data_IF_402237130673
#
_entry.id   IF_402237130673
#
_cell.length_a   1.000
_cell.length_b   1.000
_cell.length_c   1.000
_cell.angle_alpha   90.00
_cell.angle_beta   90.00
_cell.angle_gamma   90.00
#
_symmetry.space_group_name_H-M   'P 1'
#
loop_
_entity.id
_entity.type
_entity.pdbx_description
1 polymer ?
#
# COMPACT_ATOMS: atom_id res chain seq x y z
N UNK A 1 -35.50 1.27 -46.87
CA UNK A 1 -35.60 0.41 -45.85
C UNK A 1 -34.31 1.06 -44.93
N UNK A 2 -34.67 1.41 -43.86
CA UNK A 2 -33.53 2.43 -42.79
C UNK A 2 -32.44 0.87 -42.33
N UNK A 3 -30.89 1.02 -42.57
CA UNK A 3 -30.11 0.62 -41.96
C UNK A 3 -30.06 0.79 -40.64
N UNK A 4 -30.46 0.18 -39.99
CA UNK A 4 -29.89 0.64 -38.04
C UNK A 4 -28.70 0.50 -38.25
N UNK A 5 -28.28 1.93 -37.81
CA UNK A 5 -26.48 2.06 -37.36
C UNK A 5 -26.53 0.83 -36.07
N UNK A 6 -25.59 -0.05 -36.55
CA UNK A 6 -25.07 -1.07 -35.31
C UNK A 6 -24.29 -0.15 -34.18
N UNK A 7 -24.84 0.67 -33.22
CA UNK A 7 -24.32 1.67 -32.10
C UNK A 7 -22.60 0.50 -32.36
N UNK A 8 -21.45 1.17 -32.30
CA UNK A 8 -20.68 0.65 -31.79
C UNK A 8 -20.02 0.38 -30.64
N UNK A 9 -20.00 -0.60 -29.69
CA UNK A 9 -19.63 -1.18 -28.60
C UNK A 9 -18.04 -0.97 -28.02
N UNK A 10 -17.49 -0.30 -29.12
CA UNK A 10 -16.15 -0.50 -28.87
C UNK A 10 -15.24 -0.82 -27.70
N UNK A 11 -15.87 0.51 -26.97
CA UNK A 11 -15.31 0.28 -25.88
C UNK A 11 -15.85 -0.74 -24.63
N UNK A 12 -17.01 -1.36 -24.78
CA UNK A 12 -17.36 -2.55 -24.12
C UNK A 12 -16.23 -3.48 -24.55
N UNK A 13 -15.82 -3.96 -26.01
CA UNK A 13 -15.10 -5.06 -26.96
C UNK A 13 -13.79 -4.83 -26.38
N UNK A 14 -13.53 -3.46 -26.16
CA UNK A 14 -11.81 -3.10 -25.55
C UNK A 14 -11.82 -4.09 -23.71
N UNK A 15 -12.94 -3.94 -23.38
CA UNK A 15 -13.04 -4.05 -21.54
C UNK A 15 -12.74 -5.77 -21.58
N UNK A 16 -13.66 -6.02 -22.75
CA UNK A 16 -14.05 -7.77 -22.75
C UNK A 16 -12.48 -8.31 -23.11
N UNK A 17 -11.61 -7.67 -24.23
CA UNK A 17 -10.77 -8.59 -24.55
C UNK A 17 -9.56 -8.25 -23.30
N UNK A 18 -9.54 -7.45 -22.95
CA UNK A 18 -8.76 -7.13 -21.58
C UNK A 18 -9.54 -8.16 -20.58
N UNK A 19 -10.42 -8.15 -20.02
CA UNK A 19 -11.08 -9.33 -19.09
C UNK A 19 -10.30 -10.42 -19.68
N UNK A 20 -10.71 -11.01 -20.43
CA UNK A 20 -10.32 -12.30 -21.35
C UNK A 20 -8.74 -12.94 -21.29
N UNK A 21 -8.05 -11.80 -21.34
CA UNK A 21 -6.44 -11.57 -21.09
C UNK A 21 -5.98 -11.95 -19.66
N UNK A 22 -6.52 -11.10 -18.66
CA UNK A 22 -7.13 -11.45 -17.13
C UNK A 22 -6.98 -13.07 -16.97
N UNK A 23 -8.51 -13.30 -17.09
CA UNK A 23 -8.80 -14.77 -16.85
C UNK A 23 -7.62 -15.87 -17.58
N UNK A 24 -7.28 -15.72 -18.62
CA UNK A 24 -6.37 -16.66 -18.85
C UNK A 24 -4.85 -16.34 -18.06
N UNK A 25 -4.21 -15.05 -17.48
CA UNK A 25 -3.45 -15.06 -17.05
C UNK A 25 -3.60 -15.72 -15.19
N UNK A 26 -4.38 -15.59 -15.02
CA UNK A 26 -5.08 -16.21 -13.78
C UNK A 26 -5.11 -18.24 -13.55
N UNK A 27 -5.50 -18.54 -15.09
CA UNK A 27 -5.22 -20.31 -15.15
C UNK A 27 -3.96 -20.36 -15.74
N UNK A 28 -3.16 -19.50 -15.60
CA UNK A 28 -1.56 -19.52 -16.34
C UNK A 28 -1.13 -20.00 -14.74
N UNK A 29 -1.26 -18.67 -13.79
CA UNK A 29 -0.76 -18.55 -12.18
C UNK A 29 -1.24 -19.69 -11.66
N UNK A 30 -2.21 -20.45 -11.30
CA UNK A 30 -3.22 -21.04 -10.97
C UNK A 30 -2.15 -22.75 -12.14
N UNK A 31 -1.32 -22.53 -12.85
CA UNK A 31 -1.60 -23.86 -13.34
C UNK A 31 -0.06 -23.84 -14.06
N UNK A 32 0.35 -23.69 -15.41
CA UNK A 32 1.63 -24.27 -15.78
C UNK A 32 2.82 -23.08 -15.33
N UNK A 33 1.88 -21.66 -15.05
CA UNK A 33 3.21 -20.74 -14.40
C UNK A 33 3.10 -20.97 -12.62
N UNK A 34 2.53 -21.64 -12.33
CA UNK A 34 2.21 -22.01 -10.78
C UNK A 34 4.00 -21.97 -9.81
N UNK A 35 4.63 -22.90 -10.53
CA UNK A 35 6.02 -22.78 -9.76
C UNK A 35 6.92 -21.63 -10.36
N UNK A 36 6.76 -21.12 -11.24
CA UNK A 36 7.63 -19.88 -11.64
C UNK A 36 7.02 -18.54 -11.21
N UNK A 37 5.88 -18.68 -10.27
CA UNK A 37 5.17 -17.30 -9.79
C UNK A 37 5.95 -18.23 -8.35
N UNK A 38 5.66 -19.19 -7.86
CA UNK A 38 6.09 -19.53 -6.56
C UNK A 38 7.75 -19.27 -6.25
N UNK A 39 8.77 -19.41 -7.29
CA UNK A 39 9.87 -19.19 -7.20
C UNK A 39 10.49 -17.49 -7.45
N UNK A 40 9.56 -16.94 -7.90
CA UNK A 40 9.33 -15.10 -8.38
C UNK A 40 8.99 -14.71 -6.52
N UNK A 41 8.09 -15.93 -6.11
CA UNK A 41 7.64 -15.04 -4.71
C UNK A 41 8.94 -15.22 -3.28
N UNK A 42 9.54 -16.26 -3.94
CA UNK A 42 10.84 -16.93 -3.03
C UNK A 42 11.76 -16.35 -3.00
N UNK A 43 12.36 -15.72 -4.62
CA UNK A 43 13.51 -14.90 -4.73
C UNK A 43 12.66 -13.50 -4.14
N UNK A 44 11.97 -13.17 -4.11
CA UNK A 44 11.33 -11.58 -3.77
C UNK A 44 11.41 -11.59 -2.03
N UNK A 45 10.68 -12.92 -1.80
CA UNK A 45 11.10 -13.13 0.02
C UNK A 45 12.54 -13.28 0.43
N UNK A 46 13.86 -13.56 -0.15
CA UNK A 46 14.91 -13.52 0.08
C UNK A 46 15.43 -12.49 -0.25
N UNK A 47 15.19 -11.26 -0.69
CA UNK A 47 15.69 -10.31 -0.71
C UNK A 47 16.21 -9.57 0.17
N UNK A 48 17.16 -8.89 0.57
CA UNK A 48 17.94 -8.51 1.67
C UNK A 48 17.97 -6.64 1.34
N UNK A 49 18.14 -6.59 0.30
CA UNK A 49 17.74 -5.29 0.01
C UNK A 49 16.32 -4.79 -0.49
N UNK A 50 16.32 -3.92 -1.89
CA UNK A 50 14.90 -3.50 -2.58
C UNK A 50 14.82 -4.61 -4.09
N UNK A 51 13.36 -4.77 -4.05
CA UNK A 51 12.46 -4.81 -5.45
C UNK A 51 12.84 -3.21 -6.28
N UNK A 52 13.89 -3.44 -6.91
CA UNK A 52 13.92 -2.86 -8.17
C UNK A 52 13.01 -3.35 -9.81
N UNK A 53 11.87 -1.94 -10.00
CA UNK A 53 11.37 -2.56 -10.92
C UNK A 53 11.78 -1.53 -12.06
N UNK A 54 12.17 -2.30 -13.68
CA UNK A 54 12.37 -1.50 -14.53
C UNK A 54 11.52 -2.12 -15.71
N UNK A 55 11.38 -0.89 -16.55
CA UNK A 55 10.17 -1.09 -18.01
C UNK A 55 10.75 0.02 -18.81
N UNK A 56 10.56 -0.15 -20.08
CA UNK A 56 10.71 1.28 -20.94
C UNK A 56 9.03 1.32 -21.57
N UNK A 57 8.48 2.80 -21.73
CA UNK A 57 7.49 3.42 -22.31
C UNK A 57 6.23 2.59 -21.40
N UNK A 58 5.80 2.45 -21.72
CA UNK A 58 3.95 2.10 -20.98
C UNK A 58 4.38 0.51 -20.16
N UNK A 59 5.37 -0.13 -20.12
CA UNK A 59 5.62 -0.94 -19.70
C UNK A 59 6.53 -0.29 -18.21
N UNK A 60 6.96 0.70 -18.26
CA UNK A 60 7.74 1.52 -17.08
C UNK A 60 6.69 2.20 -16.40
N UNK A 61 5.62 2.73 -17.46
CA UNK A 61 4.44 3.16 -16.29
C UNK A 61 3.95 1.85 -15.28
N UNK A 62 3.61 1.02 -16.26
CA UNK A 62 3.14 -0.38 -15.00
C UNK A 62 4.15 -0.82 -14.39
N UNK A 63 5.51 -0.47 -14.22
CA UNK A 63 6.53 -0.82 -12.95
C UNK A 63 6.75 0.06 -12.41
N UNK A 64 6.56 1.58 -12.67
CA UNK A 64 6.56 2.53 -11.35
C UNK A 64 5.44 2.43 -10.49
N UNK A 65 4.34 1.60 -10.77
CA UNK A 65 2.90 1.13 -10.69
C UNK A 65 2.95 -0.25 -9.45
N UNK A 66 3.83 -0.93 -9.77
CA UNK A 66 4.20 -2.10 -9.04
C UNK A 66 4.97 -2.02 -8.35
N UNK A 67 6.21 -1.12 -8.53
CA UNK A 67 7.13 -0.56 -7.36
C UNK A 67 6.45 0.31 -5.95
N UNK A 68 5.14 1.05 -6.44
CA UNK A 68 4.36 2.03 -5.80
C UNK A 68 3.73 0.97 -4.83
N UNK A 69 3.23 -0.06 -5.38
CA UNK A 69 2.48 -1.06 -4.96
C UNK A 69 3.14 -2.10 -3.62
N UNK A 70 4.28 -2.64 -3.96
CA UNK A 70 5.25 -2.75 -3.45
C UNK A 70 5.44 -2.28 -2.58
N UNK A 71 5.98 -1.00 -2.50
CA UNK A 71 6.07 -0.29 -1.57
C UNK A 71 4.91 -0.05 -0.32
N UNK A 72 3.74 0.29 -0.50
CA UNK A 72 2.51 0.54 -0.26
C UNK A 72 2.02 -1.00 0.87
N UNK A 73 2.61 -1.91 0.39
CA UNK A 73 2.37 -3.14 0.93
C UNK A 73 3.63 -3.85 1.75
N UNK A 74 4.72 -3.15 1.97
CA UNK A 74 5.50 -3.35 3.20
C UNK A 74 6.62 -3.86 2.16
N UNK A 75 6.98 -4.09 1.03
CA UNK A 75 8.07 -4.33 0.35
C UNK A 75 8.90 -3.16 0.20
N UNK A 76 10.03 -2.98 0.34
CA UNK A 76 10.94 -2.29 0.06
C UNK A 76 11.62 -1.87 -1.46
N UNK A 77 10.72 -0.92 -2.12
CA UNK A 77 10.78 -1.08 -3.81
C UNK A 77 10.69 0.13 -4.25
N UNK A 78 11.49 0.32 -5.42
CA UNK A 78 11.92 1.38 -6.09
C UNK A 78 11.96 1.08 -8.00
N UNK A 79 11.51 2.39 -8.56
CA UNK A 79 11.40 1.75 -10.04
C UNK A 79 12.84 2.34 -10.52
N UNK A 80 13.53 2.11 -11.22
CA UNK A 80 14.88 2.41 -12.03
C UNK A 80 14.47 2.17 -13.56
N UNK A 81 14.69 3.67 -14.19
CA UNK A 81 14.24 3.59 -15.71
C UNK A 81 15.72 3.17 -16.30
N UNK A 82 15.18 2.47 -17.69
CA UNK A 82 16.48 1.63 -18.01
C UNK A 82 17.65 2.61 -18.72
N UNK A 83 17.23 3.87 -19.49
CA UNK A 83 17.51 4.83 -20.25
C UNK A 83 18.60 5.77 -19.28
N UNK A 84 18.04 5.78 -18.19
CA UNK A 84 18.66 6.76 -16.70
C UNK A 84 19.75 6.13 -16.30
N UNK A 85 19.60 4.53 -16.37
CA UNK A 85 20.34 3.46 -15.89
C UNK A 85 21.88 3.29 -16.08
N UNK A 86 21.56 3.75 -17.71
CA UNK A 86 23.29 3.17 -18.33
C UNK A 86 23.68 4.72 -18.42
N UNK A 87 23.36 5.90 -17.57
CA UNK A 87 24.06 7.04 -17.65
C UNK A 87 24.11 7.59 -16.09
N UNK A 88 23.94 6.37 -15.31
CA UNK A 88 25.01 6.69 -13.98
C UNK A 88 23.88 6.05 -12.94
N UNK A 89 22.38 5.82 -13.17
CA UNK A 89 21.82 5.54 -11.93
C UNK A 89 21.86 3.64 -11.94
N UNK A 90 22.82 3.19 -12.31
CA UNK A 90 23.16 1.84 -12.17
C UNK A 90 23.39 1.98 -10.71
N UNK A 91 24.31 3.25 -10.42
CA UNK A 91 24.84 2.95 -8.61
C UNK A 91 23.76 2.91 -7.44
N UNK A 92 22.50 2.87 -8.09
CA UNK A 92 21.15 2.90 -7.25
C UNK A 92 21.38 1.09 -7.24
N UNK A 93 21.69 0.50 -8.19
CA UNK A 93 21.45 -1.26 -8.03
C UNK A 93 22.70 -1.64 -6.78
N UNK A 94 22.08 -2.30 -5.68
CA UNK A 94 23.36 -3.24 -4.98
C UNK A 94 23.55 -4.59 -4.56
N UNK A 95 24.27 -5.52 -4.15
CA UNK A 95 24.08 -6.47 -3.55
C UNK A 95 23.09 -6.91 -2.77
N UNK A 96 21.93 -7.73 -3.12
CA UNK A 96 20.97 -8.09 -2.27
C UNK A 96 19.59 -7.39 -2.59
N UNK A 97 19.54 -7.17 -3.86
CA UNK A 97 18.35 -6.32 -4.46
C UNK A 97 17.95 -7.83 -5.35
N UNK A 98 16.67 -7.06 -5.61
CA UNK A 98 16.15 -8.13 -6.47
C UNK A 98 15.43 -7.16 -7.78
N UNK A 99 15.64 -7.84 -8.95
CA UNK A 99 14.79 -7.38 -10.14
C UNK A 99 14.07 -7.48 -10.68
N UNK A 100 12.77 -6.56 -10.74
CA UNK A 100 12.09 -6.93 -11.99
C UNK A 100 11.65 -6.38 -12.97
N UNK A 101 12.23 -6.85 -14.26
CA UNK A 101 12.61 -6.31 -15.26
C UNK A 101 11.03 -6.23 -16.32
N UNK A 102 10.33 -5.39 -16.89
CA UNK A 102 8.93 -5.49 -17.55
C UNK A 102 9.57 -5.01 -19.27
N UNK A 103 9.24 -6.11 -19.92
CA UNK A 103 9.45 -6.01 -21.38
C UNK A 103 8.91 -6.97 -22.65
N UNK A 104 7.17 -6.84 -22.94
CA UNK A 104 6.54 -7.68 -23.31
C UNK A 104 7.86 -8.55 -24.67
N UNK A 105 8.52 -7.71 -25.83
CA UNK A 105 8.93 -8.68 -26.53
C UNK A 105 10.19 -9.33 -25.65
N UNK A 106 10.92 -9.18 -24.60
CA UNK A 106 11.74 -9.51 -23.92
C UNK A 106 13.04 -9.39 -24.90
N UNK A 107 12.92 -7.79 -25.63
CA UNK A 107 14.33 -7.80 -26.64
C UNK A 107 14.50 -6.15 -26.41
N UNK A 108 13.61 -5.39 -25.48
CA UNK A 108 13.90 -4.17 -25.39
C UNK A 108 15.93 -3.68 -25.21
N UNK A 109 16.42 -3.42 -25.80
CA UNK A 109 18.00 -3.10 -25.98
C UNK A 109 18.18 -2.23 -24.44
N UNK A 110 17.79 -1.15 -23.96
CA UNK A 110 17.93 -0.12 -22.96
C UNK A 110 17.58 -1.60 -21.88
N UNK A 111 17.07 -2.16 -21.87
CA UNK A 111 17.04 -3.01 -20.33
C UNK A 111 17.51 -4.50 -20.66
N UNK A 112 17.94 -5.12 -22.22
CA UNK A 112 19.37 -5.82 -21.89
C UNK A 112 20.88 -4.87 -21.84
N UNK A 113 20.49 -3.87 -21.73
CA UNK A 113 22.20 -3.48 -21.81
C UNK A 113 22.29 -3.29 -20.09
N UNK A 114 21.52 -3.81 -19.11
CA UNK A 114 21.29 -3.96 -17.81
C UNK A 114 21.51 -5.13 -17.21
N UNK A 115 21.32 -5.86 -18.04
CA UNK A 115 22.02 -7.62 -18.10
C UNK A 115 23.19 -7.76 -17.02
N UNK A 116 24.34 -6.89 -17.82
CA UNK A 116 25.66 -6.74 -17.74
C UNK A 116 25.92 -7.02 -16.20
N UNK A 117 25.41 -5.62 -15.85
CA UNK A 117 25.40 -5.01 -14.66
C UNK A 117 24.55 -5.95 -13.22
N UNK A 118 23.54 -6.26 -13.65
CA UNK A 118 22.70 -7.43 -12.69
C UNK A 118 23.87 -8.74 -12.53
N UNK A 119 23.92 -9.32 -14.01
CA UNK A 119 24.94 -10.69 -13.34
C UNK A 119 26.31 -10.16 -12.86
N UNK A 120 26.84 -9.09 -12.90
CA UNK A 120 27.90 -9.05 -12.27
C UNK A 120 28.03 -8.33 -10.65
N UNK A 121 26.82 -7.78 -10.34
CA UNK A 121 26.66 -7.52 -9.00
C UNK A 121 26.10 -8.85 -8.08
N UNK A 122 25.57 -10.00 -9.03
CA UNK A 122 25.01 -11.12 -8.38
C UNK A 122 23.32 -10.92 -8.10
N UNK A 123 22.65 -9.95 -8.75
CA UNK A 123 21.23 -9.90 -7.93
C UNK A 123 20.38 -10.42 -8.90
N UNK A 124 19.07 -11.15 -8.25
CA UNK A 124 18.26 -11.74 -8.53
C UNK A 124 17.55 -10.82 -9.64
N UNK A 125 16.87 -11.81 -10.77
CA UNK A 125 16.64 -11.40 -11.99
C UNK A 125 15.33 -12.03 -12.14
N UNK A 126 13.90 -11.37 -11.97
CA UNK A 126 12.82 -11.62 -12.55
C UNK A 126 12.43 -10.96 -13.59
N UNK A 127 12.15 -11.57 -15.04
CA UNK A 127 11.06 -11.42 -15.96
C UNK A 127 9.85 -11.56 -16.45
N UNK A 128 9.43 -10.65 -16.89
CA UNK A 128 8.10 -10.23 -17.09
C UNK A 128 7.81 -10.12 -18.73
N UNK A 129 7.42 -11.21 -19.39
CA UNK A 129 7.92 -11.02 -21.00
C UNK A 129 6.08 -11.70 -21.71
N UNK A 130 5.84 -11.29 -22.92
CA UNK A 130 4.67 -11.72 -23.91
C UNK A 130 5.20 -13.02 -24.35
N UNK A 131 6.31 -13.48 -24.28
CA UNK A 131 6.73 -14.86 -24.80
C UNK A 131 7.33 -15.49 -23.57
N UNK A 132 6.36 -16.87 -23.74
CA UNK A 132 6.71 -17.80 -22.84
C UNK A 132 8.36 -18.84 -22.74
N UNK A 133 9.07 -17.90 -21.21
CA UNK A 133 10.22 -18.76 -20.99
C UNK A 133 10.56 -20.15 -20.25
N UNK A 134 11.37 -21.00 -21.07
CA UNK A 134 11.47 -22.15 -20.87
C UNK A 134 12.70 -21.49 -19.85
N UNK A 135 12.96 -21.62 -18.22
CA UNK A 135 14.31 -21.31 -18.18
C UNK A 135 15.59 -22.51 -19.00
N UNK A 136 16.59 -22.11 -19.28
CA UNK A 136 17.81 -22.66 -19.88
C UNK A 136 18.38 -23.04 -21.21
N UNK A 137 18.07 -23.01 -22.20
CA UNK A 137 18.19 -22.43 -23.70
C UNK A 137 18.96 -21.57 -23.64
N UNK A 138 20.31 -21.35 -24.05
CA UNK A 138 21.17 -20.56 -24.68
C UNK A 138 21.00 -20.12 -25.77
N UNK A 139 20.92 -19.23 -26.27
CA UNK A 139 20.54 -18.97 -28.16
C UNK A 139 21.63 -18.35 -28.27
N UNK A 140 22.29 -19.45 -29.31
CA UNK A 140 23.71 -18.89 -29.95
C UNK A 140 23.67 -17.83 -31.10
N UNK A 141 24.61 -16.58 -30.82
CA UNK A 141 24.56 -15.11 -31.44
C UNK A 141 25.08 -15.73 -32.74
N UNK A 142 24.08 -15.97 -33.76
CA UNK A 142 24.32 -15.43 -35.28
C UNK A 142 23.57 -14.43 -35.87
N UNK A 143 24.72 -13.75 -36.54
CA UNK A 143 24.62 -12.90 -37.50
C UNK A 143 23.71 -11.28 -37.86
N UNK A 144 23.66 -10.14 -37.28
CA UNK A 144 23.18 -8.97 -37.54
C UNK A 144 23.58 -8.64 -38.84
N UNK A 145 22.25 -8.21 -39.82
CA UNK A 145 22.89 -7.91 -41.14
C UNK A 145 22.89 -6.07 -40.73
N UNK A 146 24.09 -5.67 -41.49
CA UNK A 146 24.33 -3.74 -41.49
C UNK A 146 23.54 -3.32 -41.91
N UNK A 147 23.07 -1.81 -41.49
CA UNK A 147 22.58 -0.66 -42.03
C UNK A 147 22.76 -0.06 -43.25
N UNK A 148 21.97 -0.26 -44.08
CA UNK A 148 22.66 0.67 -45.37
C UNK A 148 21.73 0.20 -46.60
N UNK A 149 20.67 0.85 -46.79
CA UNK A 149 19.80 1.35 -48.07
C UNK A 149 18.09 1.73 -47.95
N UNK A 150 18.04 3.29 -48.37
CA UNK A 150 16.93 3.49 -48.27
C UNK A 150 16.13 2.50 -49.30
N UNK A 151 14.75 1.75 -48.95
CA UNK A 151 13.80 1.23 -50.20
C UNK A 151 12.77 1.92 -50.18
N UNK A 152 11.77 2.76 -51.31
CA UNK A 152 10.72 3.36 -51.68
C UNK A 152 9.27 2.32 -50.54
N UNK A 153 8.07 3.05 -50.50
CA UNK A 153 6.68 2.67 -50.22
C UNK A 153 6.37 2.20 -51.11
N UNK A 154 6.23 0.91 -50.85
CA UNK A 154 5.15 -0.38 -51.82
C UNK A 154 4.39 -0.69 -50.43
N UNK A 155 3.13 -0.52 -50.35
CA UNK A 155 2.06 -1.46 -49.96
C UNK A 155 1.87 -2.68 -49.31
N UNK A 156 3.24 -3.68 -48.77
CA UNK A 156 2.99 -4.97 -48.59
C UNK A 156 2.06 -5.20 -48.02
N UNK A 157 0.84 -6.24 -48.15
CA UNK A 157 0.19 -6.97 -47.32
C UNK A 157 1.39 -7.37 -46.04
N UNK A 158 0.15 -7.18 -45.08
CA UNK A 158 0.65 -8.07 -43.21
C UNK A 158 0.84 -9.32 -43.47
N UNK A 159 2.35 -9.80 -43.47
CA UNK A 159 2.91 -10.95 -43.28
C UNK A 159 1.69 -11.59 -41.95
N UNK A 160 0.77 -12.33 -42.15
CA UNK A 160 0.04 -13.40 -40.89
C UNK A 160 1.29 -13.73 -40.17
N UNK A 161 1.47 -13.65 -39.02
CA UNK A 161 1.65 -14.00 -37.79
C UNK A 161 2.38 -15.01 -37.89
N UNK A 162 3.53 -15.77 -38.56
CA UNK A 162 3.55 -16.70 -38.86
C UNK A 162 4.28 -17.26 -37.20
N UNK A 163 3.60 -18.58 -36.84
CA UNK A 163 3.93 -19.38 -36.35
C UNK A 163 5.49 -19.89 -35.41
N UNK A 164 5.80 -18.76 -35.15
CA UNK A 164 7.76 -18.87 -34.96
C UNK A 164 7.55 -19.75 -33.46
N UNK A 165 7.28 -21.05 -33.13
CA UNK A 165 6.74 -22.27 -31.99
C UNK A 165 8.16 -21.52 -31.49
N UNK A 166 8.44 -21.26 -30.11
CA UNK A 166 8.68 -21.50 -29.00
C UNK A 166 10.48 -20.91 -29.20
N UNK A 167 10.63 -19.62 -29.30
CA UNK A 167 12.41 -19.08 -29.53
C UNK A 167 12.09 -18.12 -27.80
N UNK A 168 13.03 -18.96 -26.56
CA UNK A 168 12.94 -18.03 -25.25
C UNK A 168 13.87 -16.40 -25.59
N UNK A 169 12.90 -15.20 -25.55
CA UNK A 169 13.31 -13.91 -25.29
C UNK A 169 14.79 -13.61 -24.75
N UNK A 170 15.51 -12.77 -25.15
CA UNK A 170 16.83 -12.64 -24.70
C UNK A 170 16.99 -12.42 -22.71
N UNK A 171 15.76 -11.57 -22.47
CA UNK A 171 15.19 -11.13 -21.40
C UNK A 171 14.99 -12.43 -20.11
N UNK A 172 14.37 -13.11 -20.77
CA UNK A 172 13.53 -14.00 -20.07
C UNK A 172 14.33 -15.05 -20.07
N UNK A 173 15.39 -15.70 -21.23
CA UNK A 173 16.69 -16.62 -21.00
C UNK A 173 18.03 -16.15 -19.61
N UNK A 174 17.58 -14.84 -19.61
CA UNK A 174 19.20 -14.37 -19.11
C UNK A 174 18.47 -14.39 -17.27
N UNK A 175 16.94 -14.22 -17.30
CA UNK A 175 16.35 -14.40 -15.91
C UNK A 175 16.48 -16.05 -14.72
N UNK A 176 16.56 -15.58 -13.45
CA UNK A 176 16.41 -16.60 -12.69
C UNK A 176 14.79 -17.26 -12.93
N UNK A 177 13.91 -16.29 -13.06
CA UNK A 177 12.64 -16.57 -13.20
C UNK A 177 11.85 -15.48 -14.39
N UNK A 178 11.17 -16.32 -15.09
CA UNK A 178 10.55 -15.91 -15.96
C UNK A 178 8.62 -16.01 -16.21
N UNK A 179 8.26 -14.84 -16.19
CA UNK A 179 6.97 -15.03 -15.66
C UNK A 179 6.05 -14.57 -17.47
N UNK A 180 5.28 -15.58 -17.45
CA UNK A 180 4.75 -15.18 -18.65
C UNK A 180 3.18 -13.94 -18.48
N UNK A 181 3.46 -13.21 -19.29
CA UNK A 181 2.34 -12.05 -19.67
C UNK A 181 1.89 -11.94 -20.66
N UNK A 182 1.87 -13.11 -21.46
CA UNK A 182 1.32 -13.39 -23.45
C UNK A 182 0.02 -12.78 -23.08
N UNK A 183 -0.61 -12.48 -24.15
CA UNK A 183 -1.87 -12.29 -24.32
C UNK A 183 -2.15 -12.38 -25.87
N UNK A 184 -3.79 -13.10 -26.10
CA UNK A 184 -4.28 -13.67 -27.34
C UNK A 184 -4.29 -12.26 -28.55
N UNK A 185 -4.54 -11.09 -27.68
CA UNK A 185 -4.43 -10.23 -29.07
C UNK A 185 -4.49 -8.50 -28.20
N UNK A 186 -4.01 -7.69 -28.58
CA UNK A 186 -4.54 -6.19 -28.21
C UNK A 186 -6.06 -5.47 -28.44
N UNK A 187 -6.14 -4.92 -27.73
CA UNK A 187 -7.51 -4.52 -27.72
C UNK A 187 -7.98 -3.30 -28.77
N UNK A 188 -6.22 -3.41 -28.84
CA UNK A 188 -6.36 -1.70 -30.16
C UNK A 188 -6.70 -2.34 -31.58
N UNK A 189 -7.88 -1.90 -32.13
CA UNK A 189 -7.91 -2.61 -33.77
C UNK A 189 -6.98 -2.71 -34.66
N UNK A 190 -5.77 -2.00 -34.36
CA UNK A 190 -4.58 -1.15 -35.16
C UNK A 190 -3.27 -2.98 -34.57
N UNK A 191 -3.67 -3.43 -33.24
CA UNK A 191 -2.26 -3.97 -32.61
C UNK A 191 -1.26 -3.65 -32.10
N UNK A 192 -1.04 -2.29 -32.88
CA UNK A 192 -0.14 -1.99 -32.23
C UNK A 192 -0.14 -0.77 -31.01
N UNK A 193 -1.39 -0.33 -30.05
CA UNK A 193 -1.14 0.25 -29.06
C UNK A 193 -1.43 -0.99 -27.60
N UNK A 194 0.01 -0.87 -26.83
CA UNK A 194 -0.26 -2.11 -25.52
C UNK A 194 -1.42 -1.61 -25.03
N UNK A 195 -2.30 -2.39 -24.90
CA UNK A 195 -3.55 -2.54 -23.94
C UNK A 195 -3.51 -3.62 -22.87
N UNK A 196 -4.16 -4.91 -23.60
CA UNK A 196 -4.40 -6.45 -22.96
C UNK A 196 -3.24 -6.91 -22.20
N UNK A 197 -1.84 -6.34 -22.29
CA UNK A 197 -0.21 -7.03 -22.23
C UNK A 197 -0.36 -6.07 -21.27
N UNK A 198 -0.40 -4.26 -21.00
CA UNK A 198 -0.15 -4.09 -20.18
C UNK A 198 -1.09 -4.33 -18.90
N UNK A 199 -2.19 -4.28 -19.19
CA UNK A 199 -3.15 -4.44 -17.69
C UNK A 199 -2.75 -5.90 -17.65
N UNK A 200 -2.14 -7.02 -18.01
CA UNK A 200 -1.90 -7.84 -18.01
C UNK A 200 -0.24 -8.13 -16.78
N UNK A 201 0.38 -7.07 -17.94
CA UNK A 201 1.68 -7.24 -16.48
C UNK A 201 1.52 -6.27 -15.20
N UNK A 202 0.58 -5.39 -15.43
CA UNK A 202 -0.60 -5.04 -14.12
C UNK A 202 -0.60 -5.87 -12.96
N UNK A 203 -1.80 -6.88 -13.63
CA UNK A 203 -2.22 -7.55 -12.80
C UNK A 203 -1.25 -8.39 -12.16
N UNK A 204 -0.67 -9.06 -12.61
CA UNK A 204 0.57 -10.26 -12.61
C UNK A 204 1.24 -9.41 -11.17
N UNK A 205 2.17 -7.96 -11.33
CA UNK A 205 2.71 -7.37 -10.28
C UNK A 205 1.90 -7.30 -8.89
N UNK A 206 0.43 -6.99 -9.65
CA UNK A 206 -0.57 -6.82 -8.04
C UNK A 206 -0.73 -8.48 -7.23
N UNK A 207 -0.59 -9.24 -8.26
CA UNK A 207 -0.36 -10.85 -7.67
C UNK A 207 0.87 -10.82 -6.96
N UNK A 208 1.67 -10.84 -7.64
CA UNK A 208 3.09 -10.51 -6.61
C UNK A 208 3.51 -9.95 -5.18
N UNK A 209 2.84 -8.57 -5.34
CA UNK A 209 3.06 -7.51 -4.08
C UNK A 209 1.98 -8.30 -3.14
N UNK A 210 0.92 -8.33 -3.33
CA UNK A 210 -0.37 -8.92 -2.54
C UNK A 210 -0.13 -10.44 -1.89
N UNK A 211 0.41 -11.36 -2.68
CA UNK A 211 0.72 -12.49 -2.04
C UNK A 211 2.13 -12.57 -1.50
N UNK A 212 2.93 -11.36 -1.96
CA UNK A 212 4.43 -11.64 -1.26
C UNK A 212 4.20 -10.60 0.32
N UNK A 213 3.20 -9.65 0.66
CA UNK A 213 2.49 -9.34 1.31
C UNK A 213 1.86 -10.36 2.83
N UNK A 214 1.29 -11.32 2.14
CA UNK A 214 0.28 -11.89 2.62
C UNK A 214 1.46 -13.20 3.64
N UNK A 215 2.72 -13.68 2.78
CA UNK A 215 3.89 -14.73 3.12
C UNK A 215 4.22 -13.79 4.20
N UNK A 216 4.56 -12.44 4.26
CA UNK A 216 5.06 -11.55 5.15
C UNK A 216 4.36 -11.43 6.42
N UNK A 217 3.46 -11.75 6.55
CA UNK A 217 2.07 -11.43 7.23
C UNK A 217 2.02 -9.87 7.59
N UNK A 218 2.02 -9.11 6.30
CA UNK A 218 1.27 -7.86 6.35
C UNK A 218 0.00 -7.58 6.68
N UNK A 219 -0.40 -6.86 7.69
CA UNK A 219 -1.48 -6.44 8.21
C UNK A 219 -1.84 -5.16 8.55
N UNK A 220 -3.24 -4.63 8.76
CA UNK A 220 -3.81 -3.03 8.49
C UNK A 220 -2.95 -2.23 9.44
N UNK A 221 -2.34 -2.62 10.42
CA UNK A 221 -0.90 -2.02 11.32
C UNK A 221 -0.03 -1.53 10.62
N UNK A 222 0.35 -2.48 9.99
CA UNK A 222 1.38 -1.90 8.98
C UNK A 222 0.97 -0.98 8.03
N UNK A 223 0.12 -1.21 7.28
CA UNK A 223 -0.15 -0.80 6.26
C UNK A 223 -0.35 1.32 6.66
N UNK A 224 -1.18 1.34 7.77
CA UNK A 224 -1.51 2.55 9.06
C UNK A 224 -0.58 3.16 8.98
N UNK A 225 1.04 2.72 9.09
CA UNK A 225 1.89 3.12 9.20
C UNK A 225 3.12 3.50 7.93
N UNK A 226 2.60 3.14 7.01
CA UNK A 226 3.15 3.59 5.48
C UNK A 226 1.96 4.45 4.83
N UNK A 227 1.00 4.68 5.71
CA UNK A 227 -0.54 5.48 4.64
C UNK A 227 -0.86 6.71 5.77
N UNK A 228 -0.01 7.55 6.61
CA UNK A 228 -0.48 7.97 7.31
C UNK A 228 -1.43 9.64 7.24
N UNK A 229 -1.10 9.70 6.37
CA UNK A 229 -2.06 11.04 5.29
C UNK A 229 -3.28 10.45 4.56
N UNK A 230 -3.40 8.98 4.36
CA UNK A 230 -4.60 8.92 3.74
C UNK A 230 -5.96 8.28 4.49
N UNK A 231 -7.14 8.81 4.40
CA UNK A 231 -7.73 8.31 4.90
C UNK A 231 -8.76 6.78 5.57
N UNK A 232 -7.51 5.75 5.50
CA UNK A 232 -7.37 4.87 5.51
C UNK A 232 -6.59 4.53 7.07
N UNK A 233 -5.19 5.26 6.72
CA UNK A 233 -4.47 5.58 8.01
C UNK A 233 -5.26 5.98 9.07
N UNK A 234 -5.54 7.13 8.97
CA UNK A 234 -6.19 7.69 9.93
C UNK A 234 -7.36 7.11 10.71
N UNK A 235 -8.11 6.31 10.49
CA UNK A 235 -8.98 5.10 10.47
C UNK A 235 -8.08 4.16 11.26
N UNK A 236 -6.83 3.87 11.04
CA UNK A 236 -6.17 2.90 11.95
C UNK A 236 -5.15 3.81 12.72
N UNK A 237 -5.17 5.05 12.90
CA UNK A 237 -4.56 5.81 14.17
C UNK A 237 -4.78 5.16 15.01
N UNK A 238 -4.00 4.84 16.25
CA UNK A 238 -4.11 4.45 17.17
C UNK A 238 -4.22 5.65 18.74
N UNK A 239 -4.94 5.17 19.79
CA UNK A 239 -5.34 6.25 20.36
C UNK A 239 -3.97 6.74 20.90
N UNK A 240 -2.77 6.35 21.38
CA UNK A 240 -1.80 7.03 21.48
C UNK A 240 -0.96 7.96 21.00
N UNK A 241 -1.29 7.62 19.90
CA UNK A 241 -0.62 8.93 19.00
C UNK A 241 -1.29 10.40 18.88
N UNK A 242 -2.78 10.29 19.47
CA UNK A 242 -3.42 11.08 19.45
C UNK A 242 -4.10 11.91 20.82
N UNK A 243 -3.60 10.62 22.00
CA UNK A 243 -4.22 11.68 23.05
C UNK A 243 -3.35 12.07 23.74
N UNK A 244 -3.53 13.36 24.47
CA UNK A 244 -3.04 14.26 25.14
C UNK A 244 -2.52 13.62 26.81
N UNK A 245 -1.00 13.51 26.85
CA UNK A 245 -0.14 13.06 27.65
C UNK A 245 0.65 14.20 29.05
N UNK A 246 1.22 13.55 29.80
CA UNK A 246 1.51 14.91 30.43
C UNK A 246 1.21 15.77 31.00
N UNK A 247 1.30 16.84 31.15
CA UNK A 247 0.69 17.90 31.90
C UNK A 247 -0.32 18.54 31.01
N UNK A 248 -0.39 17.82 29.72
CA UNK A 248 -2.19 18.12 29.15
C UNK A 248 -2.91 17.23 29.39
N UNK A 249 -2.88 16.78 30.12
CA UNK A 249 -3.82 15.49 31.01
C UNK A 249 -4.72 16.75 32.21
N UNK A 250 -5.90 16.80 32.23
CA UNK A 250 -6.36 17.13 33.55
C UNK A 250 -6.77 16.37 34.39
N UNK A 251 -5.76 16.30 35.63
CA UNK A 251 -5.97 15.74 36.81
C UNK A 251 -5.90 16.29 37.94
N UNK A 252 -6.50 15.86 39.25
CA UNK A 252 -6.51 16.45 40.44
C UNK A 252 -6.75 15.03 41.47
N UNK A 253 -6.30 15.34 42.70
CA UNK A 253 -6.29 14.40 43.64
C UNK A 253 -7.33 14.38 44.62
N UNK A 254 -7.52 13.08 44.94
CA UNK A 254 -9.16 12.89 45.28
C UNK A 254 -9.69 14.42 46.80
N UNK A 255 -8.47 14.52 47.43
CA UNK A 255 -8.94 15.56 48.60
C UNK A 255 -9.00 17.05 48.01
N UNK A 256 -8.69 16.88 46.35
CA UNK A 256 -8.44 18.58 45.67
C UNK A 256 -10.09 19.34 46.26
N UNK A 257 -9.95 20.39 46.77
CA UNK A 257 -11.28 21.02 46.63
C UNK A 257 -11.65 21.43 44.99
N UNK A 258 -13.23 21.34 45.08
CA UNK A 258 -13.81 21.85 43.93
C UNK A 258 -13.79 22.92 43.50
N UNK A 259 -13.19 24.16 44.12
CA UNK A 259 -12.87 25.36 43.04
C UNK A 259 -11.44 24.78 42.35
N UNK A 260 -10.34 24.26 43.21
CA UNK A 260 -9.10 24.34 42.04
C UNK A 260 -9.57 22.74 41.21
N UNK A 261 -10.73 22.34 41.41
CA UNK A 261 -11.15 20.84 40.78
C UNK A 261 -11.56 21.60 39.29
N UNK A 262 -12.56 22.48 39.16
CA UNK A 262 -13.39 23.64 38.15
C UNK A 262 -12.12 24.49 37.37
N UNK A 263 -10.82 25.37 38.44
CA UNK A 263 -9.88 25.85 37.71
C UNK A 263 -9.07 24.73 37.09
N UNK A 264 -8.78 23.89 37.16
CA UNK A 264 -8.21 23.07 36.35
C UNK A 264 -8.71 22.39 35.53
N UNK A 265 -10.35 22.02 35.32
CA UNK A 265 -11.00 22.03 33.67
C UNK A 265 -11.19 23.22 33.11
N UNK A 266 -11.20 24.29 33.70
CA UNK A 266 -11.26 25.65 32.93
C UNK A 266 -9.98 25.27 32.22
N UNK A 267 -8.70 25.66 32.85
CA UNK A 267 -7.72 25.62 32.47
C UNK A 267 -7.08 24.56 31.11
N UNK A 268 -7.34 23.47 31.31
CA UNK A 268 -7.07 22.37 30.35
C UNK A 268 -8.04 22.51 28.79
N UNK A 269 -9.42 22.83 29.36
CA UNK A 269 -10.17 23.24 27.98
C UNK A 269 -11.49 21.92 27.71
N UNK A 270 -10.83 20.75 28.07
CA UNK A 270 -11.29 19.59 28.27
C UNK A 270 -12.95 19.04 28.44
N UNK A 271 -13.52 20.07 29.18
CA UNK A 271 -14.72 20.06 29.73
C UNK A 271 -14.86 18.76 30.97
N UNK A 272 -13.67 17.89 31.36
CA UNK A 272 -13.43 16.97 32.11
C UNK A 272 -12.07 17.32 32.80
N UNK A 273 -12.21 16.72 33.96
CA UNK A 273 -10.91 16.10 34.78
C UNK A 273 -10.81 15.16 35.17
N UNK A 274 -9.83 14.41 35.67
CA UNK A 274 -9.63 13.07 36.13
C UNK A 274 -9.21 13.14 37.78
N UNK A 275 -9.64 12.27 38.63
CA UNK A 275 -9.74 12.00 39.96
C UNK A 275 -8.84 11.00 39.97
N UNK A 276 -7.11 11.26 40.65
CA UNK A 276 -6.41 10.04 41.03
C UNK A 276 -5.91 10.36 42.09
N UNK A 277 -5.49 8.70 42.59
CA UNK A 277 -4.34 8.80 43.68
C UNK A 277 -3.07 8.15 43.59
N UNK A 278 -2.04 8.95 43.59
CA UNK A 278 -1.24 8.44 42.87
C UNK A 278 -0.77 8.58 41.44
N UNK A 279 -1.28 7.64 40.49
CA UNK A 279 -0.95 7.59 39.29
C UNK A 279 -1.94 6.95 38.70
N UNK A 280 -2.97 6.23 39.95
CA UNK A 280 -4.10 5.29 39.83
C UNK A 280 -5.25 6.16 39.18
N UNK A 281 -5.95 6.14 38.66
CA UNK A 281 -7.57 6.47 37.89
C UNK A 281 -8.76 6.17 38.65
N UNK A 282 -9.26 7.02 39.44
CA UNK A 282 -10.35 6.69 40.91
C UNK A 282 -11.57 6.99 39.93
N UNK A 283 -11.65 8.23 39.25
CA UNK A 283 -12.40 8.70 38.71
C UNK A 283 -12.60 9.59 37.81
N UNK A 284 -13.55 10.24 37.52
CA UNK A 284 -13.54 11.26 36.55
C UNK A 284 -14.92 12.78 36.85
N UNK A 285 -14.77 13.67 36.54
CA UNK A 285 -15.62 15.12 36.95
C UNK A 285 -15.90 15.38 35.33
N UNK A 286 -17.66 15.53 34.91
CA UNK A 286 -17.52 16.39 33.64
C UNK A 286 -17.97 17.85 34.46
N UNK A 287 -18.24 18.55 33.21
CA UNK A 287 -19.16 19.69 33.40
C UNK A 287 -20.34 19.40 33.68
N UNK A 288 -20.86 18.07 32.89
CA UNK A 288 -22.32 17.47 33.04
C UNK A 288 -22.54 17.09 34.86
N UNK A 289 -21.68 16.33 35.32
CA UNK A 289 -21.40 16.38 36.92
C UNK A 289 -21.30 17.48 37.73
N UNK A 290 -20.45 19.05 36.96
CA UNK A 290 -20.76 19.85 37.94
C UNK A 290 -21.86 20.72 38.42
N UNK A 291 -22.57 20.51 36.72
CA UNK A 291 -23.79 21.33 36.76
C UNK A 291 -24.80 20.41 37.67
N UNK A 292 -25.04 19.16 37.15
CA UNK A 292 -25.82 18.30 38.31
C UNK A 292 -25.80 18.51 39.82
N UNK A 293 -24.28 18.44 40.19
CA UNK A 293 -24.19 18.91 41.60
C UNK A 293 -24.62 20.41 42.07
N UNK A 294 -24.43 21.42 41.65
CA UNK A 294 -24.59 22.65 41.39
C UNK A 294 -26.14 22.65 41.84
N UNK A 295 -27.16 21.83 40.80
CA UNK A 295 -28.55 22.01 40.86
C UNK A 295 -28.66 21.15 42.35
N UNK A 296 -28.53 20.23 42.78
CA UNK A 296 -28.87 18.91 43.67
C UNK A 296 -28.55 20.02 45.15
N UNK A 297 -26.90 20.52 45.50
CA UNK A 297 -26.17 21.34 46.47
C UNK A 297 -25.98 22.80 46.39
N UNK A 298 -26.34 23.60 45.33
CA UNK A 298 -26.16 24.82 45.74
C UNK A 298 -24.95 25.07 45.81
N UNK A 299 -24.26 26.24 47.03
CA UNK A 299 -22.89 26.44 47.09
C UNK A 299 -22.41 25.90 47.50
N UNK A 300 -22.97 24.72 48.22
CA UNK A 300 -22.18 23.36 49.10
C UNK A 300 -21.06 22.92 48.38
N UNK A 301 -21.54 22.98 47.34
CA UNK A 301 -20.42 22.67 46.43
C UNK A 301 -18.94 22.57 46.34
N UNK A 302 -18.60 24.39 47.09
CA UNK A 302 -17.28 24.34 47.01
C UNK A 302 -16.79 23.76 47.99
N UNK A 303 -17.40 23.70 48.80
CA UNK A 303 -17.06 22.96 50.07
C UNK A 303 -16.51 21.31 49.85
N UNK A 304 -17.17 20.66 48.98
CA UNK A 304 -16.98 19.48 48.47
C UNK A 304 -15.35 18.88 48.02
N UNK A 305 -14.98 17.55 48.13
CA UNK A 305 -13.98 17.38 47.63
C UNK A 305 -14.15 16.43 46.29
N UNK A 306 -13.11 16.41 45.71
CA UNK A 306 -13.20 15.99 43.76
C UNK A 306 -13.61 14.39 44.14
N UNK A 307 -13.04 13.39 45.61
CA UNK A 307 -13.62 11.98 45.71
C UNK A 307 -14.79 11.78 45.99
N UNK A 308 -15.57 12.92 47.00
CA UNK A 308 -17.08 13.34 46.69
C UNK A 308 -18.05 13.24 45.65
N UNK A 309 -17.35 14.03 44.57
CA UNK A 309 -17.84 14.86 43.29
C UNK A 309 -17.60 13.60 42.44
N UNK A 310 -16.95 13.01 42.17
CA UNK A 310 -16.45 12.24 41.02
C UNK A 310 -17.17 11.07 40.81
N UNK A 311 -17.74 10.87 39.78
CA UNK A 311 -18.04 9.06 38.73
C UNK A 311 -17.42 8.53 38.74
N UNK A 312 -17.12 7.56 39.38
CA UNK A 312 -16.31 6.02 39.87
C UNK A 312 -16.56 5.65 38.14
N UNK A 313 -15.70 4.53 38.08
CA UNK A 313 -15.32 3.94 37.32
C UNK A 313 -15.76 4.47 35.60
N UNK A 314 -15.26 5.57 35.45
CA UNK A 314 -14.89 6.25 34.21
C UNK A 314 -15.03 5.26 33.11
N UNK A 315 -15.52 5.90 31.68
CA UNK A 315 -14.98 4.67 30.39
C UNK A 315 -13.60 5.59 30.24
N UNK A 316 -12.83 3.79 29.74
CA UNK A 316 -11.51 4.08 29.70
C UNK A 316 -10.94 3.11 28.25
N UNK A 317 -9.75 3.61 27.61
CA UNK A 317 -9.46 2.96 26.49
C UNK A 317 -8.29 3.10 26.49
N UNK A 318 -7.69 1.84 26.18
CA UNK A 318 -6.24 1.23 25.97
C UNK A 318 -5.43 2.17 24.67
N UNK A 319 -4.33 2.34 25.08
CA UNK A 319 -3.50 3.32 24.03
C UNK A 319 -3.34 2.47 22.97
N UNK A 320 -3.27 1.50 22.82
CA UNK A 320 -3.47 1.02 21.54
C UNK A 320 -3.99 0.21 20.67
N UNK A 321 -5.81 1.14 21.37
CA UNK A 321 -6.92 1.04 20.68
C UNK A 321 -6.95 1.90 19.28
N UNK A 322 -7.63 1.33 18.58
CA UNK A 322 -7.98 2.66 17.47
C UNK A 322 -8.50 3.86 17.47
N UNK A 323 -8.17 4.83 17.04
CA UNK A 323 -8.76 5.97 17.10
C UNK A 323 -10.39 5.92 16.77
N UNK A 324 -10.71 4.70 15.56
CA UNK A 324 -12.48 4.46 15.31
C UNK A 324 -12.75 3.57 16.39
N UNK A 325 -11.89 3.02 17.19
CA UNK A 325 -12.79 2.44 18.39
C UNK A 325 -13.05 3.63 19.10
N UNK A 326 -11.92 4.79 19.29
CA UNK A 326 -12.17 5.33 20.64
C UNK A 326 -13.37 6.18 20.23
N UNK A 327 -14.19 7.14 18.70
CA UNK A 327 -14.91 7.37 18.23
C UNK A 327 -16.44 6.83 18.87
N UNK A 328 -16.41 5.34 18.48
CA UNK A 328 -17.69 4.73 18.36
C UNK A 328 -17.89 4.49 19.71
N UNK A 329 -16.51 4.41 20.70
CA UNK A 329 -17.49 4.49 21.96
C UNK A 329 -17.65 5.60 22.61
N UNK A 330 -17.13 6.76 22.49
CA UNK A 330 -18.03 8.60 22.66
C UNK A 330 -19.32 8.32 22.33
N UNK A 331 -19.39 7.95 20.80
CA UNK A 331 -20.83 8.39 20.33
C UNK A 331 -21.93 7.00 21.09
N UNK A 332 -21.72 5.66 21.06
CA UNK A 332 -22.33 4.96 21.86
C UNK A 332 -22.68 5.83 23.72
N UNK A 333 -21.53 6.01 23.75
CA UNK A 333 -21.76 6.38 25.23
C UNK A 333 -22.35 8.28 25.48
N UNK A 334 -21.95 8.64 24.42
CA UNK A 334 -22.55 10.09 24.66
C UNK A 334 -21.39 11.09 25.30
N UNK A 335 -20.75 10.74 24.99
CA UNK A 335 -19.67 11.48 26.11
C UNK A 335 -18.09 11.77 24.81
N UNK A 336 -17.70 13.16 24.89
CA UNK A 336 -16.25 13.90 24.38
C UNK A 336 -14.99 13.11 24.91
N UNK A 337 -15.15 12.98 25.49
CA UNK A 337 -13.73 12.69 26.30
C UNK A 337 -13.49 11.25 26.97
N UNK A 338 -12.86 10.01 26.36
CA UNK A 338 -12.15 8.96 26.99
C UNK A 338 -10.64 9.65 27.98
N UNK A 339 -10.56 8.19 29.19
CA UNK A 339 -9.95 8.37 29.84
C UNK A 339 -8.90 7.00 28.99
N UNK A 340 -7.53 7.75 28.93
CA UNK A 340 -6.62 6.82 28.23
C UNK A 340 -5.75 6.20 29.41
N UNK A 341 -5.64 4.59 29.93
CA UNK A 341 -4.82 3.55 31.22
C UNK A 341 -4.55 2.73 30.39
N UNK A 342 -3.35 2.69 30.82
CA UNK A 342 -2.67 0.94 31.41
C UNK A 342 -2.60 0.23 32.69
N UNK A 343 -3.13 -0.75 32.41
CA UNK A 343 -2.83 -1.53 33.77
C UNK A 343 -3.50 -0.37 35.29
N UNK A 344 -4.70 -0.18 34.94
CA UNK A 344 -6.03 1.25 35.36
C UNK A 344 -4.47 2.76 35.97
N UNK A 345 -3.25 2.28 35.63
CA UNK A 345 -2.54 3.78 35.42
C UNK A 345 -3.05 4.68 34.31
N UNK A 346 -3.22 5.89 34.80
CA UNK A 346 -3.67 7.01 34.07
C UNK A 346 -2.64 7.50 33.01
N UNK A 347 -2.44 7.28 31.50
CA UNK A 347 -1.74 7.39 30.52
C UNK A 347 -1.48 8.52 29.90
N UNK A 348 -2.75 8.96 29.27
CA UNK A 348 -3.57 10.06 28.86
C UNK A 348 -4.61 10.35 28.88
N UNK A 349 -5.29 11.07 27.89
CA UNK A 349 -7.34 11.16 27.78
C UNK A 349 -6.70 11.89 26.10
N UNK A 350 -7.72 11.30 25.18
CA UNK A 350 -8.55 11.79 24.48
C UNK A 350 -9.70 12.55 23.87
N UNK A 351 -9.54 13.50 23.53
CA UNK A 351 -10.98 14.04 23.01
C UNK A 351 -11.32 13.93 22.02
N UNK A 352 -12.93 13.99 21.59
CA UNK A 352 -13.42 14.17 20.63
C UNK A 352 -12.81 15.00 19.63
N UNK A 353 -12.51 16.11 19.41
CA UNK A 353 -11.85 17.30 18.98
C UNK A 353 -10.53 16.54 18.44
N UNK A 354 -9.42 16.04 19.31
CA UNK A 354 -8.17 15.55 19.08
C UNK A 354 -9.16 14.06 17.94
N UNK A 355 -9.53 13.95 17.78
CA UNK A 355 -9.87 12.58 17.29
C UNK A 355 -10.48 13.29 15.77
N UNK A 356 -11.28 14.38 15.00
CA UNK A 356 -12.09 15.47 14.39
C UNK A 356 -10.76 15.77 13.26
N UNK A 357 -9.37 16.42 14.40
CA UNK A 357 -8.44 16.98 13.40
C UNK A 357 -7.58 15.91 12.24
N UNK A 358 -8.24 14.51 12.67
CA UNK A 358 -7.22 13.51 11.68
C UNK A 358 -8.56 13.40 10.46
N UNK A 359 -9.41 14.08 10.62
CA UNK A 359 -10.72 14.00 9.30
C UNK A 359 -10.89 12.23 8.97
N UNK A 360 -11.20 11.42 10.42
CA UNK A 360 -11.87 10.45 10.60
C UNK A 360 -13.15 10.10 9.93
N UNK A 361 -13.89 11.08 10.41
CA UNK A 361 -15.52 11.25 10.47
C UNK A 361 -15.90 11.38 8.53
#
# INVERSE_FOLDING_TARGET
MKQASKKSHLGADVVRIEAEALEALAERIAGPMAEAFERALDLMQACQGRVVVTGMGKSGLVARKIAATLSSTGTPAMFLHPAEAVHGDLGMLVRGDVVIALSYSGETEEILNLLVTIKRLGVGLIAMTGESAQPGAAVPHENRPQPGAAVPHERRPHPRASQKKNAVSTLAGAAEVALDCSVAQEACSLGLAPTASTTTMLALGDALAVALAERRGFKEEHFAELHPGGKLGKKLAKVESLMRTGEAVPRVMLGTKMPDVIYEMSRKGLGVTTVVEGERLMGIISDGDLRRLLQKRGKEVVELTAGECMTRNPQTIAPSAFAATALNLMEQKKITSLVVTEAERLVGIVHLHDLWETEIL
#
